data_IF_389150292324
#
_entry.id   IF_389150292324
#
_cell.length_a   1.000
_cell.length_b   1.000
_cell.length_c   1.000
_cell.angle_alpha   90.00
_cell.angle_beta   90.00
_cell.angle_gamma   90.00
#
_symmetry.space_group_name_H-M   'P 1'
#
loop_
_entity.id
_entity.type
_entity.pdbx_description
1 polymer ?
#
# COMPACT_ATOMS: atom_id res chain seq x y z
N UNK A 1 -63.07 21.93 -36.68
CA UNK A 1 -61.92 22.41 -36.83
C UNK A 1 -61.34 21.80 -35.45
N UNK A 2 -61.08 20.74 -35.80
CA UNK A 2 -60.03 19.90 -35.20
C UNK A 2 -58.42 19.92 -34.96
N UNK A 3 -58.03 20.92 -34.00
CA UNK A 3 -56.88 21.10 -33.85
C UNK A 3 -56.02 19.67 -33.60
N UNK A 4 -54.75 19.28 -34.77
CA UNK A 4 -54.15 18.54 -34.36
C UNK A 4 -53.71 18.35 -32.54
N UNK A 5 -53.71 17.62 -31.94
CA UNK A 5 -53.12 17.29 -31.10
C UNK A 5 -51.27 17.21 -31.31
N UNK A 6 -50.32 17.73 -30.17
CA UNK A 6 -49.10 17.48 -30.34
C UNK A 6 -48.99 15.89 -29.96
N UNK A 7 -48.45 15.42 -30.75
CA UNK A 7 -48.25 13.66 -31.05
C UNK A 7 -47.37 13.17 -29.91
N UNK A 8 -46.54 14.16 -29.82
CA UNK A 8 -45.13 14.37 -29.00
C UNK A 8 -44.83 15.12 -28.16
N UNK A 9 -44.65 14.73 -26.80
CA UNK A 9 -43.83 15.72 -25.69
C UNK A 9 -42.47 15.71 -25.74
N UNK A 10 -42.19 16.72 -25.66
CA UNK A 10 -40.40 17.25 -25.59
C UNK A 10 -39.71 16.48 -24.81
N UNK A 11 -39.04 15.78 -25.43
CA UNK A 11 -38.30 15.02 -24.65
C UNK A 11 -36.62 15.59 -24.11
N UNK A 12 -36.88 15.59 -22.47
CA UNK A 12 -35.33 16.09 -22.04
C UNK A 12 -34.31 15.41 -22.28
N UNK A 13 -33.64 16.42 -23.14
CA UNK A 13 -32.28 16.04 -23.20
C UNK A 13 -31.53 15.90 -21.90
N UNK A 14 -30.32 15.10 -21.73
CA UNK A 14 -29.71 14.67 -21.00
C UNK A 14 -28.87 15.96 -20.64
N UNK A 15 -28.22 16.58 -20.02
CA UNK A 15 -27.55 17.46 -19.77
C UNK A 15 -25.83 16.85 -19.93
N UNK A 16 -25.20 16.94 -20.90
CA UNK A 16 -23.45 17.10 -20.97
C UNK A 16 -22.99 16.97 -19.81
N UNK A 17 -23.11 17.96 -18.81
CA UNK A 17 -22.20 17.73 -17.21
C UNK A 17 -22.62 16.43 -16.73
N UNK A 18 -24.21 15.78 -16.86
CA UNK A 18 -24.04 14.63 -16.49
C UNK A 18 -23.55 13.09 -16.75
N UNK A 19 -23.50 13.78 -17.81
CA UNK A 19 -22.56 12.33 -18.65
C UNK A 19 -21.48 12.61 -18.12
N UNK A 20 -20.66 13.47 -18.21
CA UNK A 20 -19.44 14.17 -17.88
C UNK A 20 -18.97 13.66 -16.00
N UNK A 21 -20.04 13.49 -15.46
CA UNK A 21 -20.28 13.21 -13.98
C UNK A 21 -19.82 11.60 -13.87
N UNK A 22 -21.19 11.12 -14.86
CA UNK A 22 -20.82 9.26 -14.75
C UNK A 22 -19.70 9.47 -15.15
N UNK A 23 -18.93 9.92 -16.52
CA UNK A 23 -17.74 8.85 -17.14
C UNK A 23 -16.89 9.07 -16.15
N UNK A 24 -16.99 10.34 -15.47
CA UNK A 24 -15.79 10.59 -14.13
C UNK A 24 -16.00 9.19 -13.35
N UNK A 25 -17.19 8.88 -12.89
CA UNK A 25 -17.41 7.91 -11.94
C UNK A 25 -16.74 6.43 -12.52
N UNK A 26 -16.85 6.12 -13.81
CA UNK A 26 -16.62 5.12 -14.59
C UNK A 26 -15.27 4.79 -14.36
N UNK A 27 -14.42 6.22 -14.55
CA UNK A 27 -13.14 5.95 -14.86
C UNK A 27 -12.44 5.44 -13.32
N UNK A 28 -13.13 6.49 -11.89
CA UNK A 28 -12.98 6.39 -11.05
C UNK A 28 -13.53 4.80 -10.82
N UNK A 29 -13.92 4.54 -10.94
CA UNK A 29 -13.99 2.91 -10.48
C UNK A 29 -13.05 2.00 -11.44
N UNK A 30 -12.58 2.32 -12.08
CA UNK A 30 -11.18 1.53 -13.56
C UNK A 30 -10.07 1.97 -12.57
N UNK A 31 -9.98 3.16 -12.33
CA UNK A 31 -8.21 3.31 -11.40
C UNK A 31 -8.35 2.99 -10.11
N UNK A 32 -10.06 2.69 -9.38
CA UNK A 32 -9.41 1.80 -8.22
C UNK A 32 -9.66 0.74 -8.76
N UNK A 33 -9.80 -0.26 -9.49
CA UNK A 33 -9.56 -1.36 -9.17
C UNK A 33 -8.44 -1.56 -10.11
N UNK A 34 -7.77 -1.25 -10.72
CA UNK A 34 -6.31 -1.07 -11.32
C UNK A 34 -5.31 -1.24 -10.31
N UNK A 35 -5.11 -0.44 -9.15
CA UNK A 35 -4.81 -0.62 -7.98
C UNK A 35 -4.97 -1.74 -7.22
N UNK A 36 -5.77 -2.29 -7.13
CA UNK A 36 -6.16 -3.44 -6.34
C UNK A 36 -5.87 -4.85 -6.89
N UNK A 37 -5.38 -4.45 -8.62
CA UNK A 37 -4.96 -5.81 -9.03
C UNK A 37 -3.29 -5.70 -8.80
N UNK A 38 -2.78 -4.24 -8.83
CA UNK A 38 -1.36 -4.17 -9.05
C UNK A 38 -0.97 -4.62 -7.30
N UNK A 39 -1.77 -4.39 -6.48
CA UNK A 39 -1.58 -4.10 -4.85
C UNK A 39 -1.72 -6.47 -4.84
N UNK A 40 -2.29 -7.07 -5.84
CA UNK A 40 -2.39 -8.24 -5.40
C UNK A 40 -1.68 -9.15 -6.11
N UNK A 41 -0.95 -8.49 -7.51
CA UNK A 41 0.12 -8.78 -7.59
C UNK A 41 1.71 -9.11 -7.42
N UNK A 42 1.93 -7.77 -6.84
CA UNK A 42 3.07 -7.54 -5.94
C UNK A 42 2.79 -8.40 -4.61
N UNK A 43 1.79 -8.67 -4.06
CA UNK A 43 1.75 -9.63 -2.45
C UNK A 43 1.76 -10.95 -3.11
N UNK A 44 1.22 -11.17 -4.07
CA UNK A 44 1.44 -12.63 -4.79
C UNK A 44 2.99 -13.13 -5.16
N UNK A 45 3.44 -11.77 -5.35
CA UNK A 45 5.16 -12.16 -5.97
C UNK A 45 6.01 -12.11 -4.78
N UNK A 46 5.65 -11.68 -3.30
CA UNK A 46 6.39 -11.08 -2.39
C UNK A 46 7.15 -12.90 -1.71
N UNK A 47 5.58 -13.49 -1.36
CA UNK A 47 5.60 -14.62 -0.51
C UNK A 47 5.05 -14.43 1.16
N UNK A 48 4.67 -13.31 1.32
CA UNK A 48 4.83 -12.53 2.60
C UNK A 48 2.91 -13.29 3.45
N UNK A 49 3.53 -14.57 4.10
CA UNK A 49 2.59 -15.32 4.57
C UNK A 49 2.25 -14.42 5.84
N UNK A 50 2.23 -13.22 5.83
CA UNK A 50 2.13 -12.61 7.55
C UNK A 50 1.06 -11.12 6.62
N UNK A 51 1.46 -10.76 5.73
CA UNK A 51 0.30 -9.43 5.26
C UNK A 51 -1.11 -9.94 5.04
N UNK A 52 -1.44 -11.12 4.41
CA UNK A 52 -2.58 -11.41 4.14
C UNK A 52 -3.96 -10.94 4.43
N UNK A 53 -3.89 -10.74 5.34
CA UNK A 53 -5.12 -9.97 6.42
C UNK A 53 -5.85 -9.05 5.53
N UNK A 54 -4.40 -7.84 5.74
CA UNK A 54 -4.61 -6.54 5.65
C UNK A 54 -4.66 -6.31 4.02
N UNK A 55 -4.04 -7.01 3.11
CA UNK A 55 -4.46 -6.38 2.13
C UNK A 55 -5.75 -7.27 1.48
N UNK A 56 -5.89 -8.26 1.67
CA UNK A 56 -7.76 -8.84 1.80
C UNK A 56 -9.09 -8.23 2.17
N UNK A 57 -8.66 -6.95 3.10
CA UNK A 57 -9.41 -6.22 4.03
C UNK A 57 -9.11 -5.02 2.94
N UNK A 58 -8.30 -4.66 2.83
CA UNK A 58 -8.21 -3.51 1.59
C UNK A 58 -8.81 -3.43 0.23
N UNK A 59 -8.48 -4.76 -0.33
CA UNK A 59 -8.77 -5.17 -1.52
C UNK A 59 -10.18 -5.40 -1.75
N UNK A 60 -11.19 -5.96 -0.56
CA UNK A 60 -12.71 -6.20 -0.44
C UNK A 60 -13.27 -4.93 -0.24
N UNK A 61 -12.35 -3.62 0.51
CA UNK A 61 -12.96 -2.39 0.53
C UNK A 61 -13.14 -1.85 -0.82
N UNK A 62 -12.14 -2.12 -1.48
CA UNK A 62 -11.41 -0.78 -3.22
C UNK A 62 -12.77 -1.34 -3.85
N UNK A 63 -13.32 -3.13 -3.71
CA UNK A 63 -13.84 -3.76 -4.96
C UNK A 63 -15.17 -2.72 -4.45
N UNK A 64 -15.72 -2.99 -2.84
CA UNK A 64 -17.06 -2.26 -2.50
C UNK A 64 -17.42 -0.85 -2.91
N UNK A 65 -16.30 -0.42 -2.75
CA UNK A 65 -16.24 1.25 -3.46
C UNK A 65 -16.63 1.82 -4.53
N UNK A 66 -15.65 0.67 -5.15
CA UNK A 66 -16.08 0.41 -6.65
C UNK A 66 -17.44 0.10 -7.35
N UNK A 67 -17.66 -0.81 -6.65
CA UNK A 67 -19.09 -1.33 -7.43
C UNK A 67 -20.07 -0.18 -6.64
N UNK A 68 -20.17 0.48 -6.03
CA UNK A 68 -20.50 1.85 -5.43
C UNK A 68 -20.74 2.65 -6.40
N UNK A 69 -19.73 3.14 -7.09
CA UNK A 69 -19.23 4.08 -8.12
C UNK A 69 -19.55 3.71 -9.55
N UNK A 70 -20.14 2.76 -9.40
CA UNK A 70 -20.23 1.89 -10.74
C UNK A 70 -21.91 2.15 -10.85
N UNK A 71 -22.76 1.40 -9.45
CA UNK A 71 -24.07 1.71 -9.60
C UNK A 71 -24.40 3.21 -9.69
N UNK A 72 -23.81 3.99 -8.68
CA UNK A 72 -24.52 5.52 -8.88
C UNK A 72 -24.11 5.98 -10.11
N UNK A 73 -22.71 5.70 -10.90
CA UNK A 73 -22.89 6.20 -12.49
C UNK A 73 -23.95 5.92 -13.25
N UNK A 74 -24.34 4.49 -12.64
CA UNK A 74 -25.20 4.01 -13.92
C UNK A 74 -26.60 4.49 -13.36
N UNK A 75 -26.83 4.62 -12.08
CA UNK A 75 -27.85 5.38 -11.20
C UNK A 75 -28.28 6.84 -12.01
N UNK A 76 -27.28 7.21 -11.60
CA UNK A 76 -27.09 9.03 -12.74
C UNK A 76 -27.98 9.19 -14.02
N UNK A 77 -27.33 8.27 -14.56
CA UNK A 77 -27.54 8.21 -16.28
C UNK A 77 -28.96 7.62 -16.23
N UNK A 78 -29.75 7.24 -15.38
CA UNK A 78 -31.13 6.50 -15.65
C UNK A 78 -31.78 8.24 -14.76
N UNK A 79 -31.46 8.77 -14.40
CA UNK A 79 -32.05 9.75 -13.42
C UNK A 79 -32.79 9.54 -12.00
N UNK A 80 -31.63 8.33 -11.39
CA UNK A 80 -32.31 7.88 -10.13
C UNK A 80 -31.00 7.48 -9.42
N UNK A 81 -29.90 8.69 -9.07
CA UNK A 81 -28.68 7.98 -8.28
C UNK A 81 -28.15 9.12 -7.17
N UNK A 82 -28.53 10.19 -7.48
CA UNK A 82 -27.81 11.72 -6.89
C UNK A 82 -27.26 10.89 -5.98
N UNK A 83 -27.91 10.43 -4.42
CA UNK A 83 -27.56 10.08 -3.85
C UNK A 83 -26.92 9.10 -3.29
N UNK A 84 -27.25 8.31 -4.31
CA UNK A 84 -25.82 7.23 -4.49
C UNK A 84 -24.80 7.68 -4.84
N UNK A 85 -24.57 8.59 -5.60
CA UNK A 85 -22.77 8.78 -6.37
C UNK A 85 -22.59 10.04 -4.87
N UNK A 86 -23.63 10.65 -4.31
CA UNK A 86 -22.67 11.77 -3.57
C UNK A 86 -22.16 10.46 -2.26
N UNK A 87 -22.85 9.13 -1.92
CA UNK A 87 -22.28 8.43 -0.65
C UNK A 87 -21.27 7.77 -1.74
N UNK A 88 -21.20 7.37 -2.73
CA UNK A 88 -19.79 6.85 -3.24
C UNK A 88 -18.53 7.85 -3.17
N UNK A 89 -19.29 9.02 -3.51
CA UNK A 89 -17.90 9.85 -3.84
C UNK A 89 -17.08 10.21 -2.20
N UNK A 90 -18.07 10.36 -1.35
CA UNK A 90 -17.79 10.43 0.04
C UNK A 90 -16.81 9.36 0.59
N UNK A 91 -17.22 7.90 0.24
CA UNK A 91 -17.16 6.71 0.67
C UNK A 91 -15.62 6.38 0.12
N UNK A 92 -15.85 7.15 -1.28
CA UNK A 92 -14.36 7.02 -2.01
C UNK A 92 -13.35 8.15 -1.37
N UNK A 93 -13.34 8.62 -0.99
CA UNK A 93 -12.53 9.80 0.03
C UNK A 93 -12.48 9.51 1.07
N UNK A 94 -12.95 8.93 2.07
CA UNK A 94 -12.57 8.34 3.36
C UNK A 94 -11.44 6.92 2.79
N UNK A 95 -11.81 6.46 2.24
CA UNK A 95 -10.72 5.29 1.72
C UNK A 95 -9.51 5.39 1.23
N UNK A 96 -9.80 6.58 0.02
CA UNK A 96 -8.17 7.01 -0.10
C UNK A 96 -7.72 7.77 0.44
N UNK A 97 -8.57 8.79 1.91
CA UNK A 97 -7.60 9.23 2.70
C UNK A 97 -7.31 8.29 4.08
N UNK A 98 -7.84 6.80 4.22
CA UNK A 98 -7.53 6.27 4.97
C UNK A 98 -6.26 5.29 4.57
N UNK A 99 -6.64 4.69 3.64
CA UNK A 99 -5.37 4.25 2.42
C UNK A 99 -4.10 5.32 2.76
N UNK A 100 -4.24 6.69 2.23
CA UNK A 100 -2.86 7.43 1.91
C UNK A 100 -2.24 7.52 3.79
N UNK A 101 -3.25 7.32 4.84
CA UNK A 101 -2.46 7.82 6.21
C UNK A 101 -1.74 6.06 6.29
N UNK A 102 -2.50 5.09 5.83
CA UNK A 102 -1.95 3.93 6.03
C UNK A 102 -0.71 3.78 5.44
N UNK A 103 -0.37 3.69 4.45
CA UNK A 103 1.01 3.78 3.47
C UNK A 103 1.90 4.96 4.16
N UNK A 104 1.18 5.95 4.71
CA UNK A 104 2.36 7.07 5.33
C UNK A 104 3.08 6.27 7.04
N UNK A 105 2.16 5.92 7.61
CA UNK A 105 2.52 5.23 8.75
C UNK A 105 3.84 3.82 8.68
N UNK A 106 3.08 3.08 7.70
CA UNK A 106 3.58 2.55 7.13
C UNK A 106 5.29 2.73 6.72
N UNK A 107 5.27 3.32 5.82
CA UNK A 107 6.97 4.12 4.99
C UNK A 107 7.97 4.17 6.48
N UNK A 108 7.22 4.53 7.92
CA UNK A 108 8.42 4.85 8.82
C UNK A 108 9.05 6.01 8.68
N UNK A 109 9.87 6.26 9.80
CA UNK A 109 10.64 7.56 9.36
C UNK A 109 11.96 6.98 8.72
N UNK A 110 12.23 6.31 7.60
CA UNK A 110 13.42 5.96 7.45
C UNK A 110 14.21 7.67 6.37
N UNK A 111 15.10 7.82 7.46
CA UNK A 111 15.89 8.37 6.88
C UNK A 111 17.12 8.42 5.39
N UNK A 112 16.90 7.08 4.53
CA UNK A 112 17.96 7.07 3.69
C UNK A 112 17.42 7.65 2.40
N UNK A 113 16.62 8.47 2.71
CA UNK A 113 16.34 8.84 1.01
C UNK A 113 15.48 8.37 -0.47
N UNK A 114 15.80 7.47 -0.07
CA UNK A 114 14.81 6.38 -1.14
C UNK A 114 13.56 6.90 -1.22
N UNK A 115 13.15 6.96 0.03
CA UNK A 115 11.81 7.55 0.80
C UNK A 115 10.82 8.49 -0.21
N UNK A 116 12.05 9.70 -0.71
CA UNK A 116 11.76 10.43 -1.02
C UNK A 116 10.70 10.50 -2.59
N UNK A 117 11.56 9.49 -3.44
CA UNK A 117 11.12 9.78 -4.36
C UNK A 117 9.48 8.80 -4.62
N UNK A 118 9.22 7.72 -3.63
CA UNK A 118 8.20 7.12 -3.42
C UNK A 118 7.41 7.84 -3.26
N UNK A 119 7.53 8.30 -1.91
CA UNK A 119 6.63 9.01 -1.16
C UNK A 119 5.97 9.92 -1.68
N UNK A 120 6.99 11.14 -2.62
CA UNK A 120 6.83 12.13 -3.83
C UNK A 120 5.10 12.05 -4.68
N UNK A 121 5.76 10.30 -5.47
CA UNK A 121 5.07 9.23 -6.27
C UNK A 121 3.51 8.84 -5.27
N UNK A 122 3.75 8.60 -4.06
CA UNK A 122 2.43 8.53 -3.46
C UNK A 122 1.49 9.96 -3.02
N UNK A 123 2.37 10.42 -2.78
CA UNK A 123 1.41 11.83 -2.29
C UNK A 123 0.75 12.20 -3.93
N UNK A 124 1.46 12.35 -4.76
CA UNK A 124 0.78 12.79 -6.22
C UNK A 124 -0.11 11.95 -6.41
N UNK A 125 0.47 10.74 -6.19
CA UNK A 125 -1.29 9.69 -6.73
C UNK A 125 -2.46 10.09 -5.76
N UNK A 126 -2.30 10.07 -4.51
CA UNK A 126 -3.14 10.53 -3.46
C UNK A 126 -3.96 11.48 -3.57
N UNK A 127 -3.43 13.20 -3.83
CA UNK A 127 -3.91 14.23 -4.57
C UNK A 127 -4.34 13.88 -5.62
N UNK A 128 -3.85 13.45 -6.85
CA UNK A 128 -4.89 12.65 -8.28
C UNK A 128 -6.13 12.55 -7.85
N UNK A 129 -5.76 10.98 -7.39
CA UNK A 129 -7.40 10.07 -6.75
C UNK A 129 -8.13 11.02 -6.07
N UNK A 130 -8.12 12.25 -5.43
CA UNK A 130 -8.92 12.75 -4.10
C UNK A 130 -9.63 13.86 -4.78
N UNK A 131 -8.32 14.55 -6.23
CA UNK A 131 -9.46 15.66 -7.16
C UNK A 131 -10.33 15.26 -8.02
N UNK A 132 -10.60 13.98 -8.71
CA UNK A 132 -11.75 13.02 -8.89
C UNK A 132 -12.86 13.15 -8.65
N UNK A 133 -13.06 12.28 -7.53
CA UNK A 133 -14.39 12.22 -6.79
C UNK A 133 -14.82 13.83 -6.01
N UNK A 134 -14.02 14.88 -5.86
CA UNK A 134 -14.40 16.49 -5.62
C UNK A 134 -14.89 17.29 -6.98
N UNK A 135 -14.02 16.88 -8.09
CA UNK A 135 -14.83 17.31 -9.49
C UNK A 135 -15.97 16.48 -9.71
N UNK A 136 -16.34 15.42 -9.75
CA UNK A 136 -17.45 14.76 -9.91
C UNK A 136 -18.64 14.95 -8.91
N UNK A 137 -18.56 15.30 -7.30
CA UNK A 137 -19.40 15.85 -6.84
C UNK A 137 -19.89 17.06 -6.96
N UNK A 138 -18.95 17.91 -7.65
CA UNK A 138 -19.16 19.88 -8.17
C UNK A 138 -19.97 19.22 -9.11
N UNK A 139 -20.06 18.14 -9.92
CA UNK A 139 -20.69 18.35 -11.29
C UNK A 139 -21.63 17.87 -11.07
N UNK A 140 -22.03 16.73 -10.59
CA UNK A 140 -23.59 16.10 -9.83
C UNK A 140 -24.18 16.93 -9.11
N UNK A 141 -23.79 18.11 -8.77
CA UNK A 141 -24.42 19.08 -7.51
C UNK A 141 -24.92 20.13 -8.21
N UNK A 142 -24.52 20.66 -9.71
CA UNK A 142 -24.48 21.82 -10.37
C UNK A 142 -26.02 21.54 -11.12
N UNK A 143 -26.70 22.89 -10.57
CA UNK A 143 -27.70 23.10 -11.10
C UNK A 143 -28.87 23.06 -11.80
N UNK A 144 -28.17 22.70 -12.95
CA UNK A 144 -28.69 21.90 -14.39
C UNK A 144 -28.93 20.62 -14.00
N UNK A 145 -28.04 19.77 -13.74
CA UNK A 145 -28.43 18.62 -13.44
C UNK A 145 -29.23 18.42 -12.18
N UNK A 146 -29.39 19.07 -11.16
CA UNK A 146 -30.71 18.88 -10.25
C UNK A 146 -32.04 19.28 -10.49
N UNK A 147 -32.18 20.47 -11.53
CA UNK A 147 -33.39 20.80 -12.67
C UNK A 147 -33.10 18.99 -13.45
N UNK A 148 -32.56 18.92 -14.11
CA UNK A 148 -32.93 17.48 -15.03
C UNK A 148 -33.36 16.16 -14.26
N UNK A 149 -32.69 16.17 -12.97
CA UNK A 149 -33.16 15.24 -12.24
C UNK A 149 -34.39 14.88 -11.75
N UNK A 150 -34.75 16.29 -11.17
CA UNK A 150 -36.38 16.68 -10.70
C UNK A 150 -37.15 16.84 -12.03
N UNK A 151 -37.04 16.99 -13.18
CA UNK A 151 -37.66 16.65 -14.01
C UNK A 151 -38.26 15.28 -14.27
N UNK A 152 -36.55 14.22 -14.50
CA UNK A 152 -36.98 12.83 -14.98
C UNK A 152 -37.89 12.22 -14.03
N UNK A 153 -38.00 12.78 -12.45
CA UNK A 153 -38.78 12.57 -11.21
C UNK A 153 -40.12 12.47 -11.37
N UNK A 154 -40.70 13.36 -12.23
CA UNK A 154 -41.75 13.50 -12.76
C UNK A 154 -42.23 12.86 -13.48
N UNK A 155 -42.57 10.99 -13.59
CA UNK A 155 -42.96 10.37 -14.64
C UNK A 155 -43.63 11.35 -15.90
N UNK A 156 -43.13 10.63 -17.10
CA UNK A 156 -43.85 11.18 -18.37
C UNK A 156 -45.53 11.11 -17.92
N UNK A 157 -46.47 12.24 -17.92
CA UNK A 157 -47.51 11.75 -17.40
C UNK A 157 -48.10 10.84 -18.61
N UNK A 158 -48.95 10.00 -18.18
CA UNK A 158 -49.57 9.18 -19.34
C UNK A 158 -51.12 9.55 -19.52
N UNK A 159 -51.66 9.58 -20.34
CA UNK A 159 -53.01 9.93 -21.13
C UNK A 159 -53.78 8.99 -20.48
N UNK A 160 -54.47 9.44 -19.69
CA UNK A 160 -55.74 8.71 -19.32
C UNK A 160 -56.80 8.32 -19.72
N UNK A 161 -57.62 7.78 -20.97
CA UNK A 161 -58.34 8.13 -21.78
C UNK A 161 -59.69 7.93 -21.36
N UNK A 162 -59.95 7.48 -19.85
CA UNK A 162 -60.95 8.04 -19.09
C UNK A 162 -61.68 9.04 -18.35
N UNK A 163 -60.25 9.36 -18.20
CA UNK A 163 -60.48 10.69 -17.29
C UNK A 163 -60.27 11.90 -18.46
N UNK A 164 -59.86 11.54 -19.86
CA UNK A 164 -59.26 12.61 -20.43
C UNK A 164 -58.31 13.52 -20.24
N UNK A 165 -57.33 13.30 -19.43
CA UNK A 165 -55.70 14.06 -18.28
C UNK A 165 -54.98 13.72 -18.49
N UNK A 166 -54.11 14.32 -18.09
CA UNK A 166 -52.89 13.87 -18.10
C UNK A 166 -52.36 13.07 -16.58
N UNK A 167 -52.05 11.81 -16.35
CA UNK A 167 -51.79 11.95 -15.30
C UNK A 167 -50.62 11.26 -14.67
N UNK A 168 -49.98 11.94 -14.15
CA UNK A 168 -48.70 11.28 -13.68
C UNK A 168 -48.31 10.72 -12.95
N UNK A 169 -48.25 8.71 -13.12
CA UNK A 169 -48.14 7.73 -12.26
C UNK A 169 -47.51 7.98 -10.96
N UNK A 170 -47.93 7.84 -10.25
CA UNK A 170 -47.11 8.01 -8.49
C UNK A 170 -46.08 6.32 -8.71
N UNK A 171 -45.05 6.52 -8.61
CA UNK A 171 -43.52 5.93 -8.45
C UNK A 171 -43.89 5.59 -7.22
N UNK A 172 -43.95 4.00 -6.44
CA UNK A 172 -43.63 3.67 -5.41
C UNK A 172 -42.26 3.41 -5.02
N UNK A 173 -41.60 4.34 -3.72
CA UNK A 173 -40.39 4.28 -3.50
C UNK A 173 -39.93 2.63 -3.43
N UNK A 174 -40.47 1.66 -3.58
CA UNK A 174 -39.41 0.17 -3.01
C UNK A 174 -38.77 -0.20 -4.23
N UNK A 175 -38.88 -0.06 -5.70
CA UNK A 175 -37.52 -0.53 -5.77
C UNK A 175 -36.02 -0.29 -5.72
N UNK A 176 -35.90 1.01 -5.43
CA UNK A 176 -34.53 1.26 -5.07
C UNK A 176 -33.84 0.43 -3.88
N UNK A 177 -34.96 0.53 -3.05
CA UNK A 177 -34.53 -0.63 -1.80
C UNK A 177 -34.04 -1.76 -1.75
N UNK A 178 -34.99 -2.23 -2.26
CA UNK A 178 -34.89 -3.57 -2.74
C UNK A 178 -33.80 -4.13 -3.42
N UNK A 179 -32.99 -3.55 -4.03
CA UNK A 179 -32.01 -3.40 -5.17
C UNK A 179 -30.72 -3.17 -4.24
N UNK A 180 -30.59 -2.02 -3.04
CA UNK A 180 -29.47 -1.54 -2.24
C UNK A 180 -29.25 -2.12 -1.26
N UNK A 181 -30.41 -3.21 -0.38
CA UNK A 181 -30.41 -3.59 0.64
C UNK A 181 -29.70 -5.01 0.61
N UNK A 182 -29.35 -5.93 -0.28
CA UNK A 182 -28.50 -6.90 -0.57
C UNK A 182 -27.05 -6.52 -0.75
N UNK A 183 -27.17 -5.44 -1.32
CA UNK A 183 -25.25 -4.51 -1.67
C UNK A 183 -24.70 -4.48 0.06
N UNK A 184 -25.82 -3.99 0.79
CA UNK A 184 -25.40 -3.41 2.28
C UNK A 184 -25.33 -4.70 3.15
N UNK A 185 -26.30 -5.27 2.76
CA UNK A 185 -25.99 -6.81 3.97
C UNK A 185 -24.69 -7.01 3.87
N UNK A 186 -24.76 -7.64 2.25
CA UNK A 186 -23.06 -8.29 2.25
C UNK A 186 -21.95 -7.08 2.41
N UNK A 187 -21.63 -6.37 2.57
CA UNK A 187 -21.02 -5.26 2.78
C UNK A 187 -20.53 -5.29 4.60
N UNK A 188 -22.54 -5.57 4.73
CA UNK A 188 -21.88 -5.34 6.72
C UNK A 188 -21.71 -6.88 6.92
N UNK A 189 -22.05 -7.88 6.86
CA UNK A 189 -21.66 -9.15 6.64
C UNK A 189 -20.00 -9.48 6.41
N UNK A 190 -19.29 -8.88 5.28
CA UNK A 190 -17.98 -8.74 5.17
C UNK A 190 -17.28 -8.55 6.72
N UNK A 191 -17.62 -7.24 6.71
CA UNK A 191 -16.61 -6.26 8.19
C UNK A 191 -17.64 -7.22 9.43
N UNK A 192 -18.62 -7.92 9.13
CA UNK A 192 -18.65 -8.80 10.77
C UNK A 192 -18.35 -9.94 10.85
N UNK A 193 -17.76 -10.80 9.88
CA UNK A 193 -17.21 -11.94 9.51
C UNK A 193 -15.90 -11.28 9.90
N UNK A 194 -15.30 -10.47 9.77
CA UNK A 194 -13.77 -10.10 9.65
C UNK A 194 -13.76 -9.52 10.87
N UNK A 195 -14.40 -8.67 11.72
CA UNK A 195 -14.34 -8.40 13.22
C UNK A 195 -14.29 -9.76 13.80
N UNK A 196 -14.99 -10.57 13.65
CA UNK A 196 -15.21 -11.99 14.37
C UNK A 196 -14.08 -13.05 14.15
N UNK A 197 -13.39 -12.70 13.48
CA UNK A 197 -12.72 -13.71 12.43
C UNK A 197 -11.83 -13.81 13.98
N UNK A 198 -11.30 -15.03 13.93
CA UNK A 198 -10.55 -15.28 15.73
C UNK A 198 -9.29 -15.04 15.02
N UNK A 199 -7.95 -13.59 16.07
CA UNK A 199 -7.27 -13.40 15.48
C UNK A 199 -6.19 -14.58 15.57
N UNK A 200 -5.34 -15.31 14.69
CA UNK A 200 -4.63 -16.69 14.63
C UNK A 200 -3.74 -16.80 16.10
N UNK A 201 -4.22 -17.46 17.16
CA UNK A 201 -3.91 -17.77 18.37
C UNK A 201 -2.14 -17.66 18.16
N UNK A 202 -1.66 -17.09 19.22
CA UNK A 202 -0.03 -17.36 19.51
C UNK A 202 0.43 -18.83 19.41
N UNK A 203 -0.59 -19.77 19.52
CA UNK A 203 0.03 -21.15 19.38
C UNK A 203 0.30 -21.21 18.20
N UNK A 204 0.01 -20.79 16.90
CA UNK A 204 0.33 -21.54 16.00
C UNK A 204 1.66 -20.79 15.27
N UNK A 205 2.32 -19.56 15.45
CA UNK A 205 2.96 -19.02 15.42
C UNK A 205 4.25 -19.51 16.03
N UNK A 206 4.17 -20.15 17.75
CA UNK A 206 5.16 -21.57 18.26
C UNK A 206 5.70 -22.14 17.18
N UNK A 207 4.60 -22.63 16.35
CA UNK A 207 4.73 -24.29 15.75
C UNK A 207 5.64 -23.87 14.69
N UNK A 208 5.81 -22.58 13.85
CA UNK A 208 7.04 -22.48 12.60
C UNK A 208 8.06 -21.61 13.65
N UNK A 209 8.33 -21.22 14.92
CA UNK A 209 9.57 -21.01 15.80
C UNK A 209 10.30 -22.20 15.75
N UNK A 210 10.56 -22.86 14.90
CA UNK A 210 12.19 -23.69 15.25
C UNK A 210 13.48 -23.65 16.58
N UNK A 211 12.88 -22.38 17.26
CA UNK A 211 13.74 -21.83 18.28
C UNK A 211 13.10 -21.60 19.27
N UNK A 212 11.65 -22.05 19.77
CA UNK A 212 11.19 -22.01 20.91
C UNK A 212 11.59 -23.32 21.66
N UNK A 213 12.78 -22.77 22.39
CA UNK A 213 13.49 -23.23 23.86
C UNK A 213 12.25 -23.36 24.72
N UNK A 214 12.43 -24.98 24.93
CA UNK A 214 11.31 -25.24 26.23
C UNK A 214 11.47 -24.94 27.51
N UNK A 215 10.16 -24.51 27.82
CA UNK A 215 10.35 -23.65 29.16
C UNK A 215 10.31 -24.25 30.60
N UNK A 216 10.79 -25.72 30.53
CA UNK A 216 10.36 -26.40 31.16
C UNK A 216 12.09 -26.77 32.25
N UNK A 217 12.84 -25.72 32.03
CA UNK A 217 14.26 -25.55 32.76
C UNK A 217 14.04 -24.08 33.45
N UNK A 218 13.44 -23.55 34.60
CA UNK A 218 13.39 -22.52 35.50
C UNK A 218 15.06 -21.59 35.00
N UNK A 219 15.23 -21.34 34.38
CA UNK A 219 16.55 -20.54 33.50
C UNK A 219 15.94 -19.06 33.85
N UNK A 220 16.26 -18.35 34.35
CA UNK A 220 16.05 -17.10 34.76
C UNK A 220 17.23 -16.40 33.78
N UNK A 221 17.00 -15.46 32.65
CA UNK A 221 17.72 -14.76 31.90
C UNK A 221 18.39 -14.20 32.84
N UNK A 222 18.13 -13.51 33.86
CA UNK A 222 18.86 -12.47 34.58
C UNK A 222 19.57 -13.10 35.65
N UNK A 223 19.96 -13.99 35.92
CA UNK A 223 20.40 -14.28 37.39
C UNK A 223 22.00 -15.12 37.42
N UNK A 224 22.44 -15.17 36.43
CA UNK A 224 24.19 -15.65 36.24
C UNK A 224 24.99 -14.57 34.99
N UNK A 225 25.07 -13.31 35.61
CA UNK A 225 26.32 -12.70 35.22
C UNK A 225 27.21 -12.74 36.70
N UNK A 226 27.97 -13.35 36.80
CA UNK A 226 28.64 -13.23 38.32
C UNK A 226 30.52 -12.40 38.04
N UNK A 227 30.17 -11.53 36.93
CA UNK A 227 31.25 -10.56 36.41
C UNK A 227 30.12 -9.45 36.38
N UNK A 228 28.97 -8.41 36.60
CA UNK A 228 28.51 -7.62 36.87
C UNK A 228 29.34 -6.39 37.87
N UNK A 229 30.28 -6.16 38.28
CA UNK A 229 31.21 -5.03 38.89
C UNK A 229 32.56 -5.22 38.57
N UNK A 230 32.46 -4.70 37.40
CA UNK A 230 34.12 -3.92 37.02
C UNK A 230 33.30 -2.58 36.62
N UNK A 231 33.32 -1.12 37.19
CA UNK A 231 33.34 -0.22 36.78
C UNK A 231 34.20 0.70 36.12
N UNK A 232 35.36 0.23 35.94
CA UNK A 232 36.26 0.59 34.65
C UNK A 232 37.18 -0.14 33.73
N UNK A 233 36.89 -1.32 34.20
CA UNK A 233 38.00 -2.15 33.18
C UNK A 233 37.34 -2.99 32.20
N UNK A 234 38.39 -2.70 30.62
CA UNK A 234 38.22 -2.89 29.36
C UNK A 234 38.75 -4.45 29.51
N UNK A 235 37.79 -5.37 30.18
CA UNK A 235 37.93 -6.88 30.14
C UNK A 235 37.43 -7.90 29.08
N UNK A 236 37.92 -7.86 28.04
CA UNK A 236 37.14 -8.92 26.99
C UNK A 236 37.71 -10.40 27.83
N UNK A 237 36.40 -10.88 28.10
CA UNK A 237 36.81 -12.09 28.61
C UNK A 237 36.76 -13.07 27.70
N UNK A 238 37.16 -13.86 27.36
CA UNK A 238 37.09 -15.47 26.44
C UNK A 238 35.66 -15.79 26.46
N UNK A 239 34.94 -15.55 26.42
CA UNK A 239 33.34 -15.80 25.49
C UNK A 239 33.88 -15.75 24.35
N UNK A 240 34.46 -16.87 23.39
CA UNK A 240 34.68 -16.78 22.10
C UNK A 240 32.83 -16.44 21.90
N UNK A 241 33.09 -15.38 20.91
CA UNK A 241 32.44 -15.44 20.07
C UNK A 241 31.15 -16.58 19.27
N UNK A 242 29.83 -16.60 19.22
CA UNK A 242 29.59 -17.30 18.17
C UNK A 242 29.80 -16.70 17.11
N UNK A 243 30.76 -15.99 16.27
CA UNK A 243 30.96 -15.82 14.97
C UNK A 243 30.95 -16.89 14.23
N UNK A 244 30.49 -16.86 12.97
CA UNK A 244 29.95 -17.91 12.09
C UNK A 244 32.02 -17.81 11.72
N UNK A 245 32.40 -19.10 12.17
CA UNK A 245 33.87 -20.18 11.72
C UNK A 245 34.20 -18.91 10.31
N UNK A 246 33.31 -18.82 9.49
CA UNK A 246 33.84 -18.28 8.19
C UNK A 246 34.27 -16.74 8.13
N UNK A 247 33.51 -15.85 8.96
CA UNK A 247 33.45 -14.68 9.34
C UNK A 247 35.27 -14.13 9.58
N UNK A 248 35.76 -15.15 10.33
CA UNK A 248 36.94 -14.97 10.93
C UNK A 248 38.12 -14.98 9.83
N UNK A 249 38.26 -15.53 8.94
CA UNK A 249 38.79 -16.08 7.61
C UNK A 249 39.93 -14.76 7.11
N UNK A 250 38.77 -13.46 7.00
CA UNK A 250 39.82 -12.30 6.58
C UNK A 250 40.19 -11.11 7.92
N UNK A 251 39.56 -11.74 8.59
CA UNK A 251 40.09 -10.60 9.75
C UNK A 251 41.16 -10.19 10.02
N UNK A 252 42.18 -10.65 9.21
CA UNK A 252 43.56 -10.52 9.55
C UNK A 252 44.21 -8.94 8.50
N UNK A 253 43.19 -9.12 7.11
CA UNK A 253 43.10 -8.80 6.38
C UNK A 253 42.70 -7.06 6.80
N UNK A 254 41.93 -6.80 8.33
CA UNK A 254 42.13 -5.09 8.56
C UNK A 254 43.60 -4.24 8.97
N UNK A 255 43.18 -3.27 8.27
CA UNK A 255 44.27 -2.31 8.36
C UNK A 255 44.10 -1.17 9.02
N UNK A 256 43.14 -1.15 10.29
CA UNK A 256 43.22 -0.15 11.08
C UNK A 256 42.52 1.22 10.79
N UNK A 257 41.58 0.58 9.77
CA UNK A 257 40.80 2.02 8.97
C UNK A 257 41.07 2.22 7.75
N UNK A 258 42.01 1.71 6.98
CA UNK A 258 42.67 2.16 5.92
C UNK A 258 41.68 1.26 4.79
N UNK A 259 41.50 1.66 4.34
CA UNK A 259 40.69 0.44 2.81
C UNK A 259 42.12 -0.78 2.30
N UNK A 260 41.31 -1.55 2.01
CA UNK A 260 41.85 -2.82 1.74
C UNK A 260 41.75 -2.73 0.31
N UNK A 261 42.95 -3.18 -0.84
CA UNK A 261 42.69 -3.10 -2.17
C UNK A 261 41.76 -3.91 -2.63
N UNK A 262 40.84 -3.87 -3.38
CA UNK A 262 40.19 -5.19 -3.95
C UNK A 262 41.06 -6.53 -4.91
N UNK A 263 40.94 -7.70 -4.43
CA UNK A 263 41.40 -8.68 -5.46
C UNK A 263 41.44 -8.32 -7.12
N UNK A 264 42.63 -8.41 -7.40
CA UNK A 264 42.66 -8.25 -9.11
C UNK A 264 42.31 -9.56 -10.14
N UNK A 265 42.18 -9.30 -11.41
CA UNK A 265 42.06 -10.47 -12.04
C UNK A 265 43.40 -11.14 -12.30
N UNK A 266 43.31 -12.84 -11.20
CA UNK A 266 44.17 -13.94 -11.48
C UNK A 266 44.57 -14.46 -10.02
N UNK A 267 43.93 -13.51 -9.18
CA UNK A 267 43.81 -13.87 -7.36
C UNK A 267 42.66 -14.84 -7.54
N UNK A 268 42.77 -15.87 -6.25
CA UNK A 268 41.65 -16.66 -6.01
C UNK A 268 39.99 -16.10 -5.54
N UNK A 269 40.27 -15.09 -4.97
CA UNK A 269 38.82 -15.03 -4.39
C UNK A 269 38.26 -12.89 -5.75
N UNK A 270 39.52 -13.01 -6.69
CA UNK A 270 38.14 -12.58 -7.94
C UNK A 270 37.09 -12.96 -8.27
N UNK A 271 36.30 -12.25 -8.31
CA UNK A 271 35.17 -12.04 -9.51
C UNK A 271 34.76 -11.00 -10.35
N UNK A 272 34.89 -11.10 -11.63
CA UNK A 272 34.81 -10.05 -12.04
C UNK A 272 33.28 -9.31 -12.17
N UNK A 273 32.09 -9.99 -11.70
CA UNK A 273 30.86 -10.00 -11.32
C UNK A 273 30.57 -8.59 -10.22
N UNK A 274 31.92 -8.55 -9.16
CA UNK A 274 31.86 -7.83 -8.49
C UNK A 274 32.97 -6.65 -8.03
N UNK A 275 33.97 -6.62 -9.15
CA UNK A 275 34.98 -6.11 -9.40
C UNK A 275 34.66 -4.58 -9.52
N UNK A 276 33.84 -4.03 -10.09
CA UNK A 276 33.26 -2.51 -10.15
C UNK A 276 32.56 -2.12 -9.07
N UNK A 277 32.19 -2.82 -7.99
CA UNK A 277 31.52 -2.40 -6.67
C UNK A 277 32.44 -2.46 -6.05
N UNK A 278 33.52 -3.19 -5.83
CA UNK A 278 34.52 -3.59 -5.32
C UNK A 278 35.00 -2.12 -5.50
N UNK A 279 35.68 -2.04 -6.77
CA UNK A 279 36.29 -1.08 -6.61
C UNK A 279 35.58 1.04 -6.02
N UNK A 280 34.64 1.02 -6.73
CA UNK A 280 33.76 1.83 -5.98
C UNK A 280 33.87 1.78 -4.66
N UNK A 281 33.44 1.08 -4.33
CA UNK A 281 33.12 0.91 -2.50
C UNK A 281 34.82 1.11 -2.10
N UNK A 282 35.95 0.84 -2.36
CA UNK A 282 36.87 1.00 -2.17
C UNK A 282 37.60 2.52 -2.83
N UNK A 283 36.66 3.20 -3.30
CA UNK A 283 37.00 4.41 -3.37
C UNK A 283 36.42 5.41 -2.44
N UNK A 284 35.30 4.87 -1.43
CA UNK A 284 34.05 5.42 -0.31
C UNK A 284 33.44 5.73 -1.20
N UNK A 285 32.64 5.39 -1.76
CA UNK A 285 31.28 5.53 -2.15
C UNK A 285 30.05 4.08 -1.32
N UNK A 286 29.73 4.44 0.16
CA UNK A 286 29.16 3.94 0.63
C UNK A 286 28.21 2.88 0.16
N UNK A 287 27.32 3.47 -0.66
CA UNK A 287 25.88 2.83 -1.43
C UNK A 287 27.04 1.65 -2.00
N UNK A 288 27.93 1.65 -2.81
CA UNK A 288 28.65 0.62 -3.62
C UNK A 288 28.99 -0.56 -2.57
N UNK A 289 29.24 0.00 -1.26
CA UNK A 289 29.34 -1.23 -0.34
C UNK A 289 28.42 -2.00 0.22
N UNK A 290 27.62 -1.39 0.18
CA UNK A 290 25.70 -1.76 0.35
C UNK A 290 25.91 -2.91 -0.70
N UNK A 291 25.59 -2.18 -1.53
CA UNK A 291 25.44 -2.79 -3.07
C UNK A 291 25.96 -4.82 -3.17
N UNK A 292 27.46 -4.24 -2.97
CA UNK A 292 28.46 -5.33 -2.46
C UNK A 292 27.70 -6.50 -1.95
N UNK A 293 27.69 -5.98 -0.43
CA UNK A 293 27.55 -7.06 0.59
C UNK A 293 25.86 -7.41 0.09
N UNK A 294 24.87 -7.28 -0.59
CA UNK A 294 23.76 -7.38 -0.75
C UNK A 294 23.47 -8.59 -2.25
N UNK A 295 24.35 -8.57 -2.58
CA UNK A 295 24.68 -9.03 -4.06
C UNK A 295 25.70 -10.11 -4.22
N UNK A 296 26.25 -10.68 -2.46
CA UNK A 296 27.67 -11.27 -3.18
C UNK A 296 26.95 -12.69 -2.10
N UNK A 297 27.74 -13.60 -2.35
CA UNK A 297 27.40 -15.11 -1.71
C UNK A 297 28.05 -14.89 -0.28
N UNK A 298 27.17 -15.20 0.74
CA UNK A 298 27.63 -15.97 2.34
C UNK A 298 28.68 -16.61 2.36
N UNK A 299 29.78 -15.48 3.09
CA UNK A 299 31.07 -16.72 3.55
C UNK A 299 31.98 -15.68 2.21
N UNK A 300 31.38 -14.96 1.37
CA UNK A 300 32.41 -14.77 0.74
C UNK A 300 33.78 -13.67 1.25
N UNK A 301 34.65 -13.35 0.10
CA UNK A 301 35.91 -12.64 0.33
C UNK A 301 34.40 -11.27 0.19
N UNK A 302 34.00 -10.72 -0.92
CA UNK A 302 33.09 -10.40 -1.00
C UNK A 302 32.15 -9.40 -0.45
N UNK A 303 31.81 -10.71 0.48
CA UNK A 303 30.59 -10.31 1.40
C UNK A 303 30.87 -9.74 2.85
N UNK A 304 32.23 -10.28 3.19
CA UNK A 304 32.98 -9.52 4.24
C UNK A 304 33.71 -7.94 3.73
N UNK A 305 33.86 -7.89 2.50
CA UNK A 305 34.37 -6.89 1.85
C UNK A 305 33.22 -5.48 1.82
N UNK A 306 32.19 -5.81 1.41
CA UNK A 306 31.09 -5.10 1.95
C UNK A 306 30.49 -4.43 2.89
N UNK A 307 30.87 -5.48 3.85
CA UNK A 307 30.10 -5.47 5.46
C UNK A 307 31.24 -4.86 6.57
N UNK A 308 32.17 -4.80 6.10
CA UNK A 308 33.77 -4.21 6.77
C UNK A 308 34.20 -2.36 5.54
N UNK A 309 32.88 -2.37 4.67
CA UNK A 309 33.41 -0.58 4.00
C UNK A 309 35.13 -0.72 3.07
N UNK A 310 34.68 -1.89 2.14
CA UNK A 310 36.15 -1.76 2.23
C UNK A 310 37.17 -2.50 3.05
N UNK A 311 36.96 -3.09 4.20
CA UNK A 311 38.38 -3.09 5.47
C UNK A 311 38.18 -2.52 5.91
N UNK A 312 37.75 -0.99 6.21
CA UNK A 312 37.67 0.09 6.96
C UNK A 312 37.39 -0.09 8.69
N UNK A 313 36.44 -1.33 8.42
CA UNK A 313 35.58 -1.36 9.69
C UNK A 313 35.94 -2.79 10.61
N UNK A 314 36.36 -3.53 10.81
CA UNK A 314 36.61 -4.69 12.01
C UNK A 314 35.48 -5.68 11.65
N UNK A 315 35.70 -6.78 11.05
CA UNK A 315 34.93 -8.13 11.05
C UNK A 315 33.49 -7.53 12.42
N UNK A 316 33.93 -7.41 13.36
CA UNK A 316 33.45 -7.62 14.67
C UNK A 316 31.96 -6.78 14.50
N UNK A 317 32.66 -5.12 13.68
CA UNK A 317 31.49 -3.79 13.32
C UNK A 317 30.86 -3.83 11.82
N UNK A 318 30.69 -5.28 11.34
CA UNK A 318 29.77 -5.34 10.25
C UNK A 318 28.54 -4.72 10.32
N UNK A 319 27.95 -3.40 9.47
CA UNK A 319 26.72 -3.27 9.40
C UNK A 319 26.99 -2.10 8.39
N UNK A 320 25.73 -1.30 7.70
CA UNK A 320 25.50 -0.09 6.82
C UNK A 320 26.79 0.67 7.22
N UNK A 321 27.46 0.83 6.04
CA UNK A 321 28.40 1.84 5.79
C UNK A 321 27.85 3.21 5.81
N UNK A 322 28.36 3.39 6.94
CA UNK A 322 28.24 5.32 7.44
C UNK A 322 29.40 5.70 6.95
N UNK A 323 29.09 6.95 6.26
CA UNK A 323 30.24 8.12 5.87
C UNK A 323 30.28 8.23 7.08
N UNK A 324 31.58 8.30 7.66
CA UNK A 324 31.96 9.56 9.24
C UNK A 324 32.42 10.38 8.68
N UNK A 325 32.13 11.64 8.86
CA UNK A 325 32.87 12.91 7.99
C UNK A 325 34.26 12.61 9.16
N UNK A 326 35.28 12.61 8.82
CA UNK A 326 36.74 13.20 9.90
C UNK A 326 36.61 14.24 9.90
N UNK A 327 36.51 14.54 10.58
CA UNK A 327 36.72 16.29 11.18
C UNK A 327 37.97 16.41 11.12
N UNK A 328 38.28 17.40 9.94
CA UNK A 328 39.47 18.04 9.58
C UNK A 328 39.92 18.39 10.53
N UNK A 329 41.16 18.31 11.27
CA UNK A 329 41.93 19.11 12.24
C UNK A 329 42.97 20.01 11.47
#
# INVERSE_FOLDING_TARGET
MSQPYPIYAPQPRTPGLAIAAAVLGFVDAASVLSIVVFVLAETSASGTNGAGVGIALGSALALAVSAVLLLGSLALLRGTGRTLLVVGAALQVAVTVALAVAVLLAMGDDPFGFADSVRGLVIGAVVVSLATPVVRLVLALQRPVAAWLTSRRAAAPVWQPETGQWVTPRRSPGTAVAVLAPVGALAVATVLVLATAPESSPAEEAAYGWFASDPALGFDPYAMDPYATDPYGLGYGPSEPMLDPDATQYADLYQGGEPVAPPTAGDQDYDEQYDAFAQSCFEGAVGSCDDLYYSTQSGSFYEWYGSTCAGRLDALTSGTCIYVPFDED
#
